data_IF_507968656740
#
_entry.id   IF_507968656740
#
_cell.length_a   1.000
_cell.length_b   1.000
_cell.length_c   1.000
_cell.angle_alpha   90.00
_cell.angle_beta   90.00
_cell.angle_gamma   90.00
#
_symmetry.space_group_name_H-M   'P 1'
#
loop_
_entity.id
_entity.type
_entity.pdbx_description
1 polymer ?
#
# COMPACT_ATOMS: atom_id res chain seq x y z
N UNK A 1 16.21 -11.57 17.81
CA UNK A 1 15.39 -10.67 19.04
C UNK A 1 15.63 -9.34 17.83
N UNK A 2 14.39 -9.12 16.69
CA UNK A 2 14.46 -8.09 16.04
C UNK A 2 13.84 -6.80 16.55
N UNK A 3 14.72 -6.03 16.89
CA UNK A 3 14.00 -4.59 17.29
C UNK A 3 12.80 -3.96 16.69
N UNK A 4 11.76 -4.18 16.90
CA UNK A 4 10.60 -3.54 16.50
C UNK A 4 10.87 -2.16 16.42
N UNK A 5 11.66 -1.81 15.17
CA UNK A 5 11.48 -0.04 14.73
C UNK A 5 10.06 0.35 14.85
N UNK A 6 10.04 1.20 15.95
CA UNK A 6 8.82 2.20 16.25
C UNK A 6 8.22 2.93 15.19
N UNK A 7 7.52 2.05 14.18
CA UNK A 7 6.95 3.26 12.95
C UNK A 7 5.81 4.12 13.45
N UNK A 8 6.71 5.14 13.48
CA UNK A 8 5.65 6.46 13.81
C UNK A 8 4.45 6.19 13.52
N UNK A 9 3.34 6.50 13.90
CA UNK A 9 1.81 5.74 13.75
C UNK A 9 1.27 7.06 12.20
N UNK A 10 1.08 6.47 11.77
CA UNK A 10 0.68 7.27 10.62
C UNK A 10 -0.16 8.43 10.82
N UNK A 11 -0.21 9.71 10.69
CA UNK A 11 -1.20 10.41 11.13
C UNK A 11 -2.63 9.91 10.98
N UNK A 12 -3.79 10.25 11.81
CA UNK A 12 -5.15 10.75 11.52
C UNK A 12 -5.70 10.88 10.00
N UNK A 13 -6.48 10.51 9.52
CA UNK A 13 -6.98 11.42 8.00
C UNK A 13 -6.93 12.66 8.40
N UNK A 14 -7.68 13.30 9.19
CA UNK A 14 -8.15 14.59 9.11
C UNK A 14 -6.56 15.68 9.45
N UNK A 15 -5.15 15.01 10.06
CA UNK A 15 -4.37 15.67 9.76
C UNK A 15 -3.29 15.63 8.60
N UNK A 16 -3.91 14.82 7.61
CA UNK A 16 -2.98 14.31 6.53
C UNK A 16 -3.34 15.07 6.08
N UNK A 17 -2.32 15.35 5.45
CA UNK A 17 -1.63 16.94 4.27
C UNK A 17 -0.89 16.27 3.13
N UNK A 18 -0.65 16.95 1.69
CA UNK A 18 0.55 16.33 0.66
C UNK A 18 1.74 16.72 1.38
N UNK A 19 2.19 17.22 2.13
CA UNK A 19 3.26 17.46 2.67
C UNK A 19 4.15 16.63 4.04
N UNK A 20 2.69 15.97 4.74
CA UNK A 20 3.20 15.13 5.85
C UNK A 20 2.97 13.84 4.99
N UNK A 21 2.62 13.35 4.47
CA UNK A 21 2.02 12.28 3.05
C UNK A 21 3.31 11.97 2.36
N UNK A 22 3.58 13.12 1.43
CA UNK A 22 5.46 12.97 1.02
C UNK A 22 6.28 13.39 2.25
N UNK A 23 6.34 13.40 3.24
CA UNK A 23 7.56 13.52 4.26
C UNK A 23 7.55 11.54 4.92
N UNK A 24 6.21 10.98 4.77
CA UNK A 24 5.75 9.67 4.77
C UNK A 24 6.79 8.76 3.79
N UNK A 25 6.33 9.37 2.36
CA UNK A 25 7.49 8.62 1.48
C UNK A 25 8.41 8.56 1.58
N UNK A 26 9.27 9.84 1.98
CA UNK A 26 10.30 9.86 1.87
C UNK A 26 11.04 8.99 2.99
N UNK A 27 10.30 8.76 4.67
CA UNK A 27 10.49 8.06 5.61
C UNK A 27 10.69 6.45 4.84
N UNK A 28 9.83 5.99 4.00
CA UNK A 28 9.71 4.78 3.21
C UNK A 28 11.11 4.54 2.40
N UNK A 29 10.89 5.60 2.01
CA UNK A 29 12.85 5.34 0.83
C UNK A 29 13.75 5.55 1.56
N UNK A 30 13.62 5.79 2.58
CA UNK A 30 15.23 5.93 3.62
C UNK A 30 15.22 4.11 4.50
N UNK A 31 13.95 3.90 4.62
CA UNK A 31 13.97 2.65 5.29
C UNK A 31 14.55 1.16 4.53
N UNK A 32 13.85 1.70 2.84
CA UNK A 32 14.23 0.87 1.98
C UNK A 32 15.82 0.88 1.61
N UNK A 33 16.28 2.21 1.61
CA UNK A 33 17.75 2.12 1.27
C UNK A 33 18.71 1.59 2.53
N UNK A 34 18.00 2.13 3.75
CA UNK A 34 18.85 0.89 4.65
C UNK A 34 18.54 -0.41 4.59
N UNK A 35 18.00 -1.08 4.07
CA UNK A 35 18.00 -2.30 3.89
C UNK A 35 18.73 -3.64 2.87
N UNK A 36 19.29 -1.98 2.04
CA UNK A 36 20.18 -3.02 0.84
C UNK A 36 21.53 -3.24 1.27
N UNK A 37 21.82 -2.69 2.94
CA UNK A 37 23.30 -3.00 3.53
C UNK A 37 24.56 -2.44 2.57
N UNK A 38 24.32 -1.58 2.09
CA UNK A 38 24.78 -1.41 0.89
C UNK A 38 26.86 -1.10 2.19
N UNK A 39 27.78 -1.68 1.97
CA UNK A 39 29.00 -1.46 2.74
C UNK A 39 29.27 0.13 2.61
N UNK A 40 29.32 0.92 3.67
CA UNK A 40 29.98 2.26 2.94
C UNK A 40 29.60 3.06 2.05
N UNK A 41 28.16 3.08 1.53
CA UNK A 41 27.26 3.70 0.87
C UNK A 41 26.65 4.88 1.34
N UNK A 42 27.29 5.70 1.29
CA UNK A 42 26.90 7.10 1.38
C UNK A 42 24.99 7.37 2.11
N UNK A 43 24.87 8.30 2.95
CA UNK A 43 23.34 8.10 3.02
C UNK A 43 21.98 8.45 1.92
N UNK A 44 21.12 8.05 1.93
CA UNK A 44 19.75 8.25 0.88
C UNK A 44 19.90 9.70 0.96
N UNK A 45 19.75 10.59 1.80
CA UNK A 45 20.05 12.14 1.48
C UNK A 45 20.91 12.76 0.81
N UNK A 46 22.22 12.27 1.17
CA UNK A 46 23.01 12.87 0.17
C UNK A 46 23.44 12.05 -1.04
N UNK A 47 22.99 11.64 -1.45
CA UNK A 47 23.05 10.43 -2.89
C UNK A 47 21.99 11.12 -3.68
N UNK A 48 20.59 10.72 -3.22
CA UNK A 48 19.20 10.81 -3.74
C UNK A 48 18.31 12.05 -3.48
N UNK A 49 18.33 12.41 -2.05
CA UNK A 49 16.91 13.45 -1.88
C UNK A 49 17.80 14.76 -2.22
N UNK A 50 18.93 15.23 -1.58
CA UNK A 50 19.51 16.02 -2.11
C UNK A 50 19.96 16.73 -2.86
N UNK A 51 20.82 15.84 -4.23
CA UNK A 51 20.71 15.98 -5.61
C UNK A 51 19.55 16.59 -6.18
N UNK A 52 18.11 15.51 -5.94
CA UNK A 52 17.24 15.94 -6.70
C UNK A 52 16.43 17.38 -5.76
N UNK A 53 16.83 17.47 -4.74
CA UNK A 53 16.67 18.64 -4.08
C UNK A 53 17.03 19.83 -4.44
N UNK A 54 18.02 19.82 -4.85
CA UNK A 54 18.96 20.84 -4.96
C UNK A 54 18.46 21.32 -6.47
N UNK A 55 18.49 20.54 -7.39
CA UNK A 55 17.69 21.00 -9.05
C UNK A 55 16.35 21.20 -8.51
N UNK A 56 15.94 22.60 -9.33
CA UNK A 56 15.13 22.96 -9.25
C UNK A 56 13.75 22.60 -10.71
N UNK A 57 14.88 21.65 -11.84
CA UNK A 57 14.23 21.15 -12.66
C UNK A 57 14.16 19.75 -12.61
N UNK A 58 13.89 19.67 -11.15
CA UNK A 58 13.65 17.78 -10.82
C UNK A 58 12.00 18.01 -10.54
N UNK A 59 11.69 16.93 -11.73
CA UNK A 59 10.50 16.34 -11.80
C UNK A 59 10.24 14.78 -11.75
N UNK A 60 9.60 14.19 -11.37
CA UNK A 60 8.73 12.76 -11.15
C UNK A 60 8.77 12.49 -12.80
N UNK A 61 8.16 13.31 -13.89
CA UNK A 61 8.15 12.76 -14.67
C UNK A 61 9.61 12.48 -15.49
N UNK A 62 10.28 13.61 -15.50
CA UNK A 62 11.82 13.53 -16.08
C UNK A 62 12.41 12.21 -15.82
N UNK A 63 11.79 11.90 -13.69
CA UNK A 63 12.91 10.53 -13.95
C UNK A 63 12.56 9.49 -14.07
N UNK A 64 10.68 9.76 -14.31
CA UNK A 64 10.61 8.56 -15.27
C UNK A 64 11.21 8.07 -16.36
N UNK A 65 11.09 9.39 -16.98
CA UNK A 65 11.98 8.96 -18.75
C UNK A 65 13.12 8.59 -18.38
N UNK A 66 14.24 9.07 -17.47
CA UNK A 66 15.29 8.14 -17.31
C UNK A 66 15.75 6.76 -16.72
N UNK A 67 14.41 6.39 -16.11
CA UNK A 67 14.28 5.26 -15.74
C UNK A 67 13.82 4.41 -17.02
N UNK A 68 13.12 4.96 -17.64
CA UNK A 68 12.84 4.21 -19.39
C UNK A 68 13.79 4.11 -19.97
N UNK A 69 14.61 4.87 -20.15
CA UNK A 69 15.86 4.74 -21.15
C UNK A 69 16.59 3.94 -20.46
N UNK A 70 17.15 3.80 -19.00
CA UNK A 70 17.68 2.74 -18.44
C UNK A 70 17.04 1.43 -18.51
N UNK A 71 16.20 1.46 -18.29
CA UNK A 71 15.38 -0.19 -18.41
C UNK A 71 15.79 -0.66 -20.44
N UNK A 72 15.66 -0.01 -20.79
CA UNK A 72 15.53 0.09 -22.35
C UNK A 72 17.51 0.30 -22.89
N UNK A 73 18.32 0.47 -21.96
CA UNK A 73 20.07 0.29 -22.33
C UNK A 73 20.06 -1.07 -22.66
N UNK A 74 20.34 -1.63 -23.90
CA UNK A 74 20.85 -2.76 -24.31
C UNK A 74 21.87 -2.85 -24.32
N UNK A 75 22.69 -1.60 -24.42
CA UNK A 75 24.39 -2.38 -25.12
C UNK A 75 25.01 -1.62 -23.07
N UNK A 76 24.60 -2.70 -22.23
CA UNK A 76 25.50 -2.49 -21.34
C UNK A 76 27.32 -2.64 -21.89
N UNK A 77 27.45 -1.84 -22.04
CA UNK A 77 29.22 -2.39 -22.43
C UNK A 77 30.41 -2.98 -21.61
N UNK A 78 29.78 -4.78 -21.90
CA UNK A 78 31.16 -5.30 -20.94
C UNK A 78 30.23 -6.46 -20.42
N UNK A 79 30.69 -7.44 -19.44
CA UNK A 79 30.36 -8.12 -18.76
C UNK A 79 29.25 -7.39 -17.37
N UNK A 80 28.08 -7.59 -16.66
CA UNK A 80 27.67 -6.68 -15.49
C UNK A 80 28.68 -6.80 -14.53
N UNK A 81 29.16 -5.70 -13.79
CA UNK A 81 29.98 -5.32 -13.07
C UNK A 81 29.90 -6.89 -11.59
N UNK A 82 28.79 -7.03 -11.27
CA UNK A 82 27.42 -8.38 -10.45
C UNK A 82 26.74 -8.78 -10.75
N UNK A 83 26.73 -10.09 -10.44
CA UNK A 83 25.11 -10.26 -11.06
C UNK A 83 24.16 -9.62 -10.32
N UNK A 84 23.00 -9.27 -10.74
CA UNK A 84 21.72 -8.42 -10.39
C UNK A 84 22.14 -6.64 -10.55
N UNK A 85 23.27 -6.80 -11.35
CA UNK A 85 23.40 -5.07 -10.93
C UNK A 85 22.28 -4.09 -11.77
N UNK A 86 22.00 -5.13 -13.06
CA UNK A 86 21.09 -4.27 -13.80
C UNK A 86 19.22 -4.02 -12.84
N UNK A 87 19.01 -4.91 -11.84
CA UNK A 87 18.04 -4.75 -11.09
C UNK A 87 18.30 -4.26 -10.00
N UNK A 88 19.70 -3.47 -9.57
CA UNK A 88 20.08 -2.33 -8.69
C UNK A 88 20.31 -1.44 -9.14
N UNK A 89 20.11 -0.87 -10.37
CA UNK A 89 20.03 0.29 -11.14
C UNK A 89 18.59 0.52 -11.09
N UNK A 90 17.65 -0.44 -11.43
CA UNK A 90 16.40 -0.24 -11.95
C UNK A 90 15.68 0.36 -10.67
N UNK A 91 16.10 -0.43 -9.39
CA UNK A 91 15.78 -0.06 -7.90
C UNK A 91 16.08 1.09 -7.69
N UNK A 92 16.98 1.78 -7.37
CA UNK A 92 17.62 3.24 -7.63
C UNK A 92 16.73 4.23 -8.63
N UNK A 93 17.27 3.98 -9.56
CA UNK A 93 16.15 4.35 -10.62
C UNK A 93 14.58 5.14 -10.18
N UNK A 94 13.87 4.04 -10.07
CA UNK A 94 12.86 3.64 -8.64
C UNK A 94 12.14 4.51 -8.07
N UNK A 95 13.24 4.59 -7.11
CA UNK A 95 13.52 4.88 -5.86
C UNK A 95 13.62 6.78 -6.49
N UNK A 96 14.63 7.37 -7.50
CA UNK A 96 14.81 8.68 -7.70
C UNK A 96 13.46 9.09 -7.98
N UNK A 97 12.33 8.38 -9.03
CA UNK A 97 10.89 8.85 -9.27
C UNK A 97 10.11 8.83 -8.26
N UNK A 98 10.18 7.94 -7.43
CA UNK A 98 9.15 8.47 -6.12
C UNK A 98 9.68 9.35 -5.27
N UNK A 99 11.26 9.37 -5.08
CA UNK A 99 11.84 10.91 -4.54
C UNK A 99 11.41 12.63 -5.04
N UNK A 100 11.78 12.29 -6.59
CA UNK A 100 11.47 13.63 -7.26
C UNK A 100 9.78 13.59 -7.64
N UNK A 101 8.70 12.54 -7.35
CA UNK A 101 7.29 12.86 -6.88
C UNK A 101 6.92 13.68 -5.50
N UNK A 102 7.73 13.34 -4.56
CA UNK A 102 7.52 13.39 -3.06
C UNK A 102 8.17 15.38 -2.79
N UNK A 103 9.32 15.58 -3.84
CA UNK A 103 9.60 16.72 -3.64
C UNK A 103 9.25 17.62 -4.48
N UNK A 104 8.12 17.55 -5.78
CA UNK A 104 7.47 18.33 -6.10
C UNK A 104 6.10 18.21 -5.26
N UNK A 105 5.90 17.53 -4.48
CA UNK A 105 4.43 17.83 -3.74
C UNK A 105 4.87 19.01 -2.48
N UNK A 106 6.06 18.87 -2.02
CA UNK A 106 6.70 19.59 -1.30
C UNK A 106 6.76 21.19 -1.52
N UNK A 107 7.01 20.89 -3.28
CA UNK A 107 6.99 22.58 -3.17
C UNK A 107 6.14 22.77 -4.13
N UNK A 108 5.15 22.24 -4.71
CA UNK A 108 3.40 22.84 -4.88
C UNK A 108 2.87 23.58 -3.90
N UNK A 109 1.96 24.17 -4.46
CA UNK A 109 1.39 25.21 -3.59
C UNK A 109 0.47 24.26 -2.63
N UNK A 110 0.29 24.78 -1.18
CA UNK A 110 -0.01 24.46 -0.48
C UNK A 110 -1.45 23.85 0.08
N UNK A 111 -1.91 22.36 0.16
CA UNK A 111 -2.98 21.92 -0.39
C UNK A 111 -3.85 21.66 -2.01
N UNK A 112 -2.73 21.80 -2.50
CA UNK A 112 -3.74 22.14 -3.93
C UNK A 112 -3.63 20.57 -4.35
N UNK A 113 -4.43 20.52 -5.14
CA UNK A 113 -4.78 19.07 -5.95
C UNK A 113 -3.83 18.17 -6.49
N UNK A 114 -3.03 19.25 -7.10
CA UNK A 114 -1.16 19.04 -7.95
C UNK A 114 -0.62 17.80 -7.01
N UNK A 115 -0.69 19.43 -5.63
CA UNK A 115 0.28 18.68 -4.64
C UNK A 115 -0.12 17.17 -3.89
N UNK A 116 -1.77 16.92 -4.21
CA UNK A 116 -1.86 15.65 -3.91
C UNK A 116 -1.81 14.78 -4.99
N UNK A 117 -1.51 15.13 -6.08
CA UNK A 117 -1.52 14.15 -7.46
C UNK A 117 -0.28 13.41 -7.18
N UNK A 118 0.84 14.67 -6.57
CA UNK A 118 2.15 14.24 -7.24
C UNK A 118 2.64 13.50 -5.94
N UNK A 119 2.03 13.37 -4.57
CA UNK A 119 1.84 12.09 -3.31
C UNK A 119 1.22 10.87 -3.87
N UNK A 120 0.17 10.97 -4.69
CA UNK A 120 -0.31 9.94 -5.22
C UNK A 120 0.67 9.17 -5.75
N UNK A 121 1.46 9.90 -7.02
CA UNK A 121 2.42 9.12 -8.02
C UNK A 121 3.36 8.89 -6.72
N UNK A 122 4.02 9.52 -6.28
CA UNK A 122 4.93 9.02 -5.24
C UNK A 122 5.20 8.17 -4.31
N UNK A 123 3.79 8.02 -3.38
CA UNK A 123 3.48 6.34 -2.88
C UNK A 123 3.39 5.20 -4.09
N UNK A 124 2.72 5.68 -5.19
CA UNK A 124 2.84 4.66 -6.09
C UNK A 124 3.93 3.97 -6.44
N UNK A 125 5.12 4.73 -6.86
CA UNK A 125 6.49 4.54 -7.05
C UNK A 125 6.98 3.50 -6.10
N UNK A 126 6.79 4.39 -4.81
CA UNK A 126 7.45 3.58 -3.13
C UNK A 126 7.03 2.30 -2.96
N UNK A 127 5.54 1.74 -3.89
CA UNK A 127 5.16 0.78 -3.42
C UNK A 127 5.24 -0.17 -4.18
N UNK A 128 5.69 -0.09 -5.52
CA UNK A 128 6.88 -0.70 -6.81
C UNK A 128 8.13 -1.11 -6.33
N UNK A 129 8.76 0.01 -5.46
CA UNK A 129 9.78 -0.48 -4.88
C UNK A 129 10.07 -1.77 -3.93
N UNK A 130 9.05 -0.90 -3.09
CA UNK A 130 9.09 -2.02 -1.74
C UNK A 130 8.60 -3.20 -2.44
N UNK A 131 7.59 -3.57 -3.78
CA UNK A 131 7.41 -4.49 -3.90
C UNK A 131 7.97 -5.47 -4.75
N UNK A 132 9.40 -4.71 -5.12
CA UNK A 132 10.14 -5.57 -5.93
C UNK A 132 11.33 -5.97 -5.17
N UNK A 133 11.55 -5.06 -3.84
CA UNK A 133 12.56 -5.34 -2.92
C UNK A 133 12.47 -6.65 -2.21
N UNK A 134 10.72 -6.61 -2.04
CA UNK A 134 10.66 -7.49 -0.54
C UNK A 134 10.52 -8.89 -1.50
N UNK A 135 10.73 -9.08 -2.26
CA UNK A 135 10.96 -10.84 -3.27
C UNK A 135 9.42 -11.68 -3.26
N UNK A 136 8.26 -10.80 -2.50
CA UNK A 136 7.65 -11.33 -2.17
C UNK A 136 6.34 -12.18 -3.62
N UNK A 137 6.69 -11.21 -4.29
CA UNK A 137 6.11 -11.59 -5.58
C UNK A 137 6.74 -13.24 -6.24
N UNK A 138 7.86 -12.51 -6.14
CA UNK A 138 8.82 -13.42 -6.78
C UNK A 138 9.41 -14.73 -6.12
N UNK A 139 9.20 -14.94 -4.98
CA UNK A 139 9.59 -15.91 -4.10
C UNK A 139 8.54 -16.89 -3.67
N UNK A 140 7.82 -16.70 -4.10
CA UNK A 140 6.22 -17.63 -4.22
C UNK A 140 5.53 -18.22 -5.11
N UNK A 141 6.44 -17.90 -6.35
CA UNK A 141 5.63 -18.05 -7.65
C UNK A 141 4.32 -17.39 -8.03
N UNK A 142 3.71 -16.30 -7.46
CA UNK A 142 2.63 -15.90 -7.16
C UNK A 142 2.67 -14.88 -7.82
N UNK A 143 1.73 -15.48 -8.75
CA UNK A 143 0.76 -14.26 -9.89
C UNK A 143 0.54 -13.21 -9.16
N UNK A 144 1.12 -11.61 -10.10
CA UNK A 144 0.67 -10.69 -9.37
C UNK A 144 -0.83 -10.39 -8.99
N UNK A 145 -1.59 -11.54 -9.82
CA UNK A 145 -3.13 -11.29 -9.60
C UNK A 145 -3.14 -11.82 -8.31
N UNK A 146 -2.53 -13.34 -7.74
CA UNK A 146 -2.61 -13.81 -6.82
C UNK A 146 -2.25 -12.79 -5.14
N UNK A 147 -1.04 -12.53 -5.54
CA UNK A 147 -0.71 -11.38 -4.43
C UNK A 147 -1.65 -10.10 -4.40
N UNK A 148 -2.25 -9.53 -5.15
CA UNK A 148 -3.19 -8.63 -4.53
C UNK A 148 -4.66 -8.98 -4.53
N UNK A 149 -5.11 -10.16 -4.85
CA UNK A 149 -6.44 -10.80 -4.23
C UNK A 149 -5.66 -11.25 -2.58
N UNK A 150 -4.60 -11.59 -2.38
CA UNK A 150 -4.53 -11.70 -0.97
C UNK A 150 -4.29 -10.72 -0.26
N UNK A 151 -3.56 -9.69 -0.84
CA UNK A 151 -4.02 -8.18 0.09
C UNK A 151 -5.46 -7.72 0.42
N UNK A 152 -6.23 -8.11 -0.89
CA UNK A 152 -7.47 -8.14 -0.62
C UNK A 152 -8.26 -8.99 0.53
N UNK A 153 -8.03 -10.21 0.42
CA UNK A 153 -8.27 -11.19 1.60
C UNK A 153 -8.02 -10.92 2.79
N UNK A 154 -6.69 -10.18 3.16
CA UNK A 154 -6.31 -9.70 4.45
C UNK A 154 -6.99 -8.92 4.73
N UNK A 155 -7.48 -7.53 3.82
CA UNK A 155 -8.25 -6.37 4.19
C UNK A 155 -10.16 -7.02 4.46
N UNK A 156 -10.23 -7.61 3.70
CA UNK A 156 -11.75 -8.44 4.14
C UNK A 156 -11.46 -9.77 5.07
N UNK A 157 -10.55 -10.00 5.75
CA UNK A 157 -10.47 -10.78 6.75
C UNK A 157 -11.49 -10.63 7.93
N UNK A 158 -11.66 -9.18 8.44
CA UNK A 158 -11.97 -9.19 9.59
C UNK A 158 -13.29 -8.72 8.84
N UNK A 159 -13.85 -8.07 7.95
CA UNK A 159 -15.48 -8.52 7.47
C UNK A 159 -15.57 -9.57 7.02
N UNK A 160 -15.31 -10.59 7.02
CA UNK A 160 -15.48 -12.26 6.92
C UNK A 160 -16.09 -12.62 8.06
N UNK A 161 -14.35 -12.09 9.19
CA UNK A 161 -15.21 -13.23 10.29
C UNK A 161 -15.72 -12.51 11.19
N UNK A 162 -16.21 -11.06 11.10
CA UNK A 162 -17.87 -10.48 11.69
C UNK A 162 -18.70 -11.18 10.97
N UNK A 163 -19.23 -10.81 9.28
CA UNK A 163 -20.01 -12.08 9.45
C UNK A 163 -20.34 -13.42 9.40
N UNK A 164 -19.29 -14.79 10.35
CA UNK A 164 -19.64 -15.12 9.91
C UNK A 164 -19.54 -15.41 11.77
N UNK A 165 -19.55 -14.38 12.67
CA UNK A 165 -19.93 -14.21 13.94
C UNK A 165 -21.52 -13.65 13.90
N UNK A 166 -21.63 -12.69 12.55
CA UNK A 166 -23.64 -12.41 12.44
C UNK A 166 -24.18 -14.13 12.18
N UNK A 167 -23.68 -14.85 11.53
CA UNK A 167 -24.70 -15.73 10.84
C UNK A 167 -24.54 -17.08 12.04
N UNK A 168 -23.49 -17.19 13.13
CA UNK A 168 -23.38 -18.00 14.25
C UNK A 168 -24.72 -17.07 14.71
N UNK A 169 -24.67 -15.83 14.92
CA UNK A 169 -25.70 -15.23 16.09
C UNK A 169 -26.80 -15.80 15.82
N UNK A 170 -27.20 -15.21 14.07
CA UNK A 170 -28.65 -15.70 13.74
C UNK A 170 -28.83 -17.54 13.66
N UNK A 171 -28.14 -18.20 13.68
CA UNK A 171 -28.20 -19.83 13.91
C UNK A 171 -29.15 -19.34 15.26
N UNK A 172 -28.54 -19.20 16.35
CA UNK A 172 -28.94 -19.07 17.82
C UNK A 172 -30.08 -18.21 18.13
N UNK A 173 -30.42 -17.32 17.60
CA UNK A 173 -31.05 -15.97 17.94
C UNK A 173 -32.17 -15.99 16.59
N UNK A 174 -32.15 -15.82 15.17
CA UNK A 174 -33.14 -15.64 14.40
C UNK A 174 -34.63 -16.10 14.94
N UNK A 175 -35.04 -16.96 15.26
CA UNK A 175 -35.87 -17.71 15.69
C UNK A 175 -37.33 -16.61 16.72
N UNK A 176 -36.34 -15.84 17.10
CA UNK A 176 -36.98 -14.89 18.31
C UNK A 176 -37.14 -13.57 17.49
N UNK A 177 -37.12 -13.10 16.22
CA UNK A 177 -37.10 -12.21 15.71
C UNK A 177 -38.26 -12.17 14.18
N UNK A 178 -39.09 -11.17 14.78
CA UNK A 178 -40.41 -11.14 13.30
C UNK A 178 -39.71 -10.68 12.43
N UNK A 179 -38.94 -10.18 12.18
CA UNK A 179 -38.43 -9.57 10.52
C UNK A 179 -36.59 -9.57 10.48
N UNK A 180 -36.08 -9.43 9.36
CA UNK A 180 -35.01 -9.54 9.54
C UNK A 180 -34.12 -7.59 9.01
N UNK A 181 -35.38 -7.06 9.90
CA UNK A 181 -35.05 -5.53 9.64
C UNK A 181 -34.84 -5.94 11.45
N UNK A 182 -35.94 -6.40 12.22
CA UNK A 182 -35.60 -6.05 13.73
C UNK A 182 -34.36 -6.99 14.31
N UNK A 183 -33.91 -8.22 13.51
CA UNK A 183 -32.36 -8.73 13.67
C UNK A 183 -31.49 -7.65 13.56
N UNK A 184 -31.56 -7.30 12.28
CA UNK A 184 -30.67 -6.17 12.06
C UNK A 184 -30.22 -4.91 12.81
N UNK A 185 -31.02 -4.44 13.47
CA UNK A 185 -31.20 -3.71 14.75
C UNK A 185 -30.40 -4.30 15.98
N UNK A 186 -31.03 -5.69 16.47
CA UNK A 186 -30.23 -6.38 17.29
C UNK A 186 -28.74 -6.21 17.30
N UNK A 187 -28.29 -6.20 15.96
CA UNK A 187 -27.01 -7.10 15.67
C UNK A 187 -26.03 -5.41 15.67
N UNK A 188 -26.72 -4.73 14.80
CA UNK A 188 -26.08 -3.17 14.19
C UNK A 188 -25.51 -2.93 15.42
N UNK A 189 -24.18 -2.39 15.68
CA UNK A 189 -23.31 -1.48 17.37
C UNK A 189 -23.42 -1.73 17.72
N UNK A 190 -23.75 -3.17 18.28
CA UNK A 190 -24.11 -3.64 19.06
C UNK A 190 -23.49 -5.81 19.53
N UNK A 191 -23.51 -5.96 18.75
CA UNK A 191 -23.11 -7.57 18.25
C UNK A 191 -21.65 -7.46 17.75
N UNK A 192 -22.08 -6.60 16.91
CA UNK A 192 -20.72 -6.04 15.75
C UNK A 192 -20.60 -4.77 15.00
N UNK A 193 -19.90 -4.38 15.13
CA UNK A 193 -18.99 -2.49 14.77
C UNK A 193 -19.87 -2.49 13.40
N UNK A 194 -21.04 -2.80 12.84
CA UNK A 194 -21.41 -2.45 11.46
C UNK A 194 -22.47 -1.41 11.39
N UNK A 195 -22.96 -0.92 10.56
CA UNK A 195 -24.10 -0.02 9.94
C UNK A 195 -25.35 -1.19 9.92
N UNK A 196 -26.21 -0.53 10.18
CA UNK A 196 -27.72 -1.62 9.62
C UNK A 196 -27.73 -1.76 8.93
N UNK A 197 -27.82 -0.98 7.52
CA UNK A 197 -27.56 -1.59 6.15
C UNK A 197 -26.68 -3.00 6.15
N UNK A 198 -25.39 -2.71 6.94
CA UNK A 198 -24.54 -3.93 6.53
C UNK A 198 -24.66 -5.13 7.16
N UNK A 199 -25.38 -4.74 8.51
CA UNK A 199 -26.06 -5.97 8.77
C UNK A 199 -26.67 -7.13 8.38
N UNK A 200 -28.07 -6.11 7.70
CA UNK A 200 -29.25 -6.12 7.54
C UNK A 200 -28.70 -7.16 5.65
N UNK A 201 -27.96 -6.68 5.28
CA UNK A 201 -27.49 -7.25 3.96
C UNK A 201 -26.79 -8.88 4.18
N UNK A 202 -26.21 -9.13 4.92
CA UNK A 202 -25.50 -10.22 5.69
C UNK A 202 -26.34 -11.25 6.44
N UNK A 203 -27.77 -10.71 7.19
CA UNK A 203 -29.06 -11.71 7.36
C UNK A 203 -29.72 -12.27 6.05
N UNK A 204 -29.52 -11.04 4.96
CA UNK A 204 -29.95 -11.83 4.04
C UNK A 204 -29.73 -12.72 2.92
N UNK A 205 -28.30 -12.66 3.20
CA UNK A 205 -26.75 -13.61 2.81
C UNK A 205 -27.23 -15.21 3.67
N UNK A 206 -26.84 -14.84 4.98
CA UNK A 206 -27.68 -16.19 5.60
C UNK A 206 -28.61 -16.68 5.22
N UNK A 207 -29.68 -15.97 5.28
CA UNK A 207 -31.19 -16.90 4.87
C UNK A 207 -31.39 -17.00 3.44
N UNK A 208 -30.56 -17.24 2.29
CA UNK A 208 -29.93 -17.41 1.27
C UNK A 208 -29.64 -19.17 1.46
N UNK A 209 -28.43 -18.99 2.58
CA UNK A 209 -27.24 -20.43 2.56
C UNK A 209 -28.40 -21.46 3.56
N UNK A 210 -29.38 -20.74 4.26
CA UNK A 210 -30.17 -21.59 4.98
C UNK A 210 -31.12 -22.18 3.74
N UNK A 211 -31.60 -21.66 2.45
CA UNK A 211 -32.34 -22.25 1.86
C UNK A 211 -32.35 -22.65 0.75
N UNK A 212 -30.60 -22.99 0.65
CA UNK A 212 -30.01 -23.56 -0.16
C UNK A 212 -28.93 -25.41 0.00
N UNK A 213 -29.41 -24.88 1.67
CA UNK A 213 -28.93 -26.09 2.16
C UNK A 213 -30.32 -27.42 2.76
N UNK A 214 -31.54 -26.94 2.20
CA UNK A 214 -32.40 -27.83 2.48
C UNK A 214 -32.62 -28.39 1.36
N UNK A 215 -31.93 -29.55 0.92
CA UNK A 215 -32.53 -30.83 -0.32
C UNK A 215 -32.11 -32.23 0.88
#
# INVERSE_FOLDING_TARGET
>A
MTEDHDIEPRPPVSLRTPISEAGLVISGLVEVWEKWDLPNAPVFWEIIFEELWANPETTGTKQFDELVKTENLTDWEGEPFAPGFKAAIIQIATMQVACAYAIQAFRAEKGSIEAWSYVCDAWHWLGILQGTISGRGMEKGLDAKKFSLAGLDARHSENRKMKADVFAWCDANMANYKSMDSAAEAIAGKEVPVTFRTARAWIADWKKTQSTGRA
#
